data_IF_885074068610
#
_entry.id   IF_885074068610
#
_cell.length_a   1.000
_cell.length_b   1.000
_cell.length_c   1.000
_cell.angle_alpha   90.00
_cell.angle_beta   90.00
_cell.angle_gamma   90.00
#
_symmetry.space_group_name_H-M   'P 1'
#
loop_
_entity.id
_entity.type
_entity.pdbx_description
1 polymer ?
#
# COMPACT_ATOMS: atom_id res chain seq x y z
N UNK A 1 -28.84 -4.73 16.84
CA UNK A 1 -29.01 -6.03 17.05
C UNK A 1 -29.48 -6.02 18.11
N UNK A 2 -27.81 -6.01 19.12
CA UNK A 2 -27.47 -6.23 20.71
C UNK A 2 -27.88 -5.14 21.85
N UNK A 3 -28.60 -4.01 21.50
CA UNK A 3 -29.12 -3.40 22.10
C UNK A 3 -27.78 -2.38 22.83
N UNK A 4 -27.16 -2.28 22.15
CA UNK A 4 -25.74 -1.69 22.58
C UNK A 4 -25.07 -0.06 21.78
N UNK A 5 -26.11 0.54 21.96
CA UNK A 5 -25.53 2.10 21.15
C UNK A 5 -24.30 3.24 21.30
N UNK A 6 -24.06 3.19 22.93
CA UNK A 6 -23.19 4.17 23.60
C UNK A 6 -22.01 3.10 24.72
N UNK A 7 -20.70 4.25 24.26
CA UNK A 7 -19.67 3.76 25.80
C UNK A 7 -20.76 3.16 27.11
N UNK A 8 -21.86 4.06 27.24
CA UNK A 8 -22.28 3.63 28.70
C UNK A 8 -22.66 2.76 28.79
N UNK A 9 -22.87 1.84 27.47
CA UNK A 9 -23.78 0.38 27.47
C UNK A 9 -22.74 -0.40 27.41
N UNK A 10 -21.75 -0.13 26.57
CA UNK A 10 -20.70 -1.24 26.87
C UNK A 10 -20.42 -1.21 28.43
N UNK A 11 -19.87 -0.49 29.14
CA UNK A 11 -19.43 -0.30 30.16
C UNK A 11 -20.91 -1.27 31.41
N UNK A 12 -21.91 -1.08 30.93
CA UNK A 12 -22.92 -1.60 31.76
C UNK A 12 -23.02 -2.91 31.48
N UNK A 13 -22.64 -3.54 30.28
CA UNK A 13 -22.50 -4.38 29.91
C UNK A 13 -21.28 -5.64 30.22
N UNK A 14 -20.29 -4.77 30.46
CA UNK A 14 -18.77 -5.31 30.84
C UNK A 14 -19.16 -5.75 32.47
N UNK A 15 -20.44 -5.00 33.46
CA UNK A 15 -20.64 -5.54 34.93
C UNK A 15 -21.34 -6.23 34.49
N UNK A 16 -21.98 -7.11 33.63
CA UNK A 16 -23.39 -8.48 33.42
C UNK A 16 -22.96 -9.85 34.87
N UNK A 17 -23.29 -10.52 35.05
CA UNK A 17 -22.85 -11.48 35.39
C UNK A 17 -22.94 -12.46 34.64
N UNK A 18 -22.58 -13.93 34.62
CA UNK A 18 -22.44 -14.78 33.59
C UNK A 18 -23.61 -15.69 33.13
N UNK A 19 -24.72 -15.72 33.72
CA UNK A 19 -26.13 -15.56 33.48
C UNK A 19 -26.91 -14.54 32.84
N UNK A 20 -26.09 -13.50 32.80
CA UNK A 20 -27.33 -12.30 31.94
C UNK A 20 -26.50 -12.10 30.53
N UNK A 21 -27.82 -12.10 29.75
CA UNK A 21 -27.96 -11.48 27.87
C UNK A 21 -26.60 -10.52 27.87
N UNK A 22 -26.89 -9.75 28.59
CA UNK A 22 -25.50 -8.42 28.77
C UNK A 22 -24.69 -8.54 29.78
N UNK A 23 -23.32 -9.16 29.05
CA UNK A 23 -22.27 -9.33 29.77
C UNK A 23 -21.02 -9.32 29.39
N UNK A 24 -19.98 -9.43 29.67
CA UNK A 24 -17.93 -9.38 29.13
C UNK A 24 -17.98 -10.19 28.41
N UNK A 25 -19.22 -11.57 28.23
CA UNK A 25 -18.43 -12.71 27.59
C UNK A 25 -19.70 -12.30 26.24
N UNK A 26 -20.42 -11.80 25.95
CA UNK A 26 -21.25 -11.48 24.81
C UNK A 26 -20.49 -10.19 23.76
N UNK A 27 -19.38 -8.97 25.22
CA UNK A 27 -18.32 -8.35 24.19
C UNK A 27 -17.56 -8.88 23.53
N UNK A 28 -16.84 -10.11 24.30
CA UNK A 28 -15.66 -10.73 23.53
C UNK A 28 -16.20 -11.75 22.32
N UNK A 29 -17.64 -12.38 22.32
CA UNK A 29 -18.02 -12.74 20.93
C UNK A 29 -18.62 -11.79 20.05
N UNK A 30 -19.03 -10.48 20.43
CA UNK A 30 -18.77 -9.73 19.14
C UNK A 30 -17.53 -8.85 18.67
N UNK A 31 -16.52 -8.62 19.43
CA UNK A 31 -15.47 -7.89 19.27
C UNK A 31 -14.40 -8.79 19.20
N UNK A 32 -14.46 -9.58 19.88
CA UNK A 32 -13.07 -10.39 20.10
C UNK A 32 -12.03 -10.07 21.21
N UNK A 33 -10.87 -9.64 21.12
CA UNK A 33 -9.98 -9.09 21.86
C UNK A 33 -10.00 -7.98 21.53
N UNK A 34 -10.56 -7.27 21.06
CA UNK A 34 -10.87 -5.63 21.20
C UNK A 34 -11.88 -5.19 21.62
N UNK A 35 -12.58 -6.39 22.84
CA UNK A 35 -13.34 -6.12 23.64
C UNK A 35 -12.98 -5.50 24.97
N UNK A 36 -11.36 -5.57 25.39
CA UNK A 36 -10.47 -5.62 26.37
C UNK A 36 -10.64 -4.02 26.45
N UNK A 37 -10.18 -3.13 25.11
CA UNK A 37 -9.53 -2.05 24.65
C UNK A 37 -10.60 -1.43 24.55
N UNK A 38 -12.16 -1.88 24.43
CA UNK A 38 -13.48 -1.19 24.15
C UNK A 38 -14.34 -0.91 25.61
N UNK A 39 -13.82 -1.96 26.69
CA UNK A 39 -14.25 -1.92 27.56
C UNK A 39 -13.23 -1.21 28.87
N UNK A 40 -12.28 -0.72 28.31
CA UNK A 40 -11.10 0.27 29.39
C UNK A 40 -11.98 1.74 28.91
N UNK A 41 -11.58 1.76 27.73
CA UNK A 41 -12.32 3.34 26.96
C UNK A 41 -13.86 3.48 27.62
N UNK A 42 -14.73 2.54 27.98
CA UNK A 42 -16.00 2.69 28.23
C UNK A 42 -15.58 3.19 29.64
N UNK A 43 -14.90 2.92 30.47
CA UNK A 43 -14.37 3.23 31.49
C UNK A 43 -13.78 4.48 31.44
N UNK A 44 -13.42 4.86 30.40
CA UNK A 44 -12.47 6.15 30.26
C UNK A 44 -10.82 6.08 30.99
N UNK A 45 -10.56 4.71 30.70
CA UNK A 45 -9.23 4.51 31.04
C UNK A 45 -8.14 4.19 29.56
N UNK A 46 -7.48 4.46 29.37
CA UNK A 46 -6.53 4.57 28.10
C UNK A 46 -5.22 4.35 29.00
N UNK A 47 -4.96 3.22 28.67
CA UNK A 47 -2.95 2.90 29.41
C UNK A 47 -2.48 3.06 28.38
N UNK A 48 -2.32 3.92 26.57
CA UNK A 48 -1.64 3.77 25.94
C UNK A 48 -0.57 5.70 26.43
N UNK A 49 -0.07 5.85 26.48
CA UNK A 49 0.59 7.65 26.42
C UNK A 49 1.05 8.06 25.28
N UNK A 50 1.13 9.13 25.01
CA UNK A 50 1.79 9.88 23.99
C UNK A 50 3.73 9.02 23.84
N UNK A 51 3.75 8.78 25.02
CA UNK A 51 5.08 8.53 25.10
C UNK A 51 5.28 6.96 24.72
N UNK A 52 4.42 6.27 24.95
CA UNK A 52 4.17 4.99 24.63
C UNK A 52 3.66 5.37 22.85
N UNK A 53 3.28 5.97 22.74
CA UNK A 53 3.26 6.01 20.76
C UNK A 53 4.13 6.55 20.49
N UNK A 54 4.82 6.78 20.82
CA UNK A 54 6.08 7.70 19.80
C UNK A 54 7.43 6.64 20.58
N UNK A 55 7.33 5.80 21.66
CA UNK A 55 8.57 4.99 21.69
C UNK A 55 8.07 3.54 20.90
N UNK A 56 7.27 3.81 20.56
CA UNK A 56 6.46 2.24 19.14
C UNK A 56 7.02 2.03 18.33
N UNK A 57 7.37 1.32 18.22
CA UNK A 57 8.36 0.62 16.80
C UNK A 57 7.89 -0.73 16.13
N UNK A 58 7.04 -0.26 14.95
CA UNK A 58 6.12 -1.46 14.39
C UNK A 58 7.56 -2.54 14.68
N UNK A 59 6.44 -4.08 14.15
CA UNK A 59 7.22 -4.87 14.33
C UNK A 59 7.27 -5.47 12.61
N UNK A 60 6.28 -5.11 12.26
CA UNK A 60 6.80 -5.27 10.63
C UNK A 60 7.25 -4.34 9.50
N UNK A 61 7.87 -5.13 8.89
CA UNK A 61 9.24 -4.23 7.96
C UNK A 61 8.65 -4.13 6.86
N UNK A 62 7.45 -3.18 6.76
CA UNK A 62 6.75 -2.83 5.77
C UNK A 62 5.90 -1.68 5.40
N UNK A 63 5.71 -0.94 4.06
CA UNK A 63 4.98 0.32 4.29
C UNK A 63 4.15 0.23 2.57
N UNK A 64 3.06 0.84 3.11
CA UNK A 64 1.38 0.85 1.90
C UNK A 64 0.94 2.07 1.29
N UNK A 65 1.11 2.53 0.53
CA UNK A 65 0.28 3.41 0.01
C UNK A 65 -1.21 2.89 -0.39
N UNK A 66 -2.46 2.70 -0.33
CA UNK A 66 -3.63 2.56 -0.01
C UNK A 66 -4.20 4.43 -1.19
N UNK A 67 -5.24 3.91 -2.28
CA UNK A 67 -6.26 5.20 -2.67
C UNK A 67 -7.67 4.20 -3.06
N UNK A 68 -8.15 4.66 -2.58
CA UNK A 68 -9.99 4.72 -3.36
C UNK A 68 -10.03 5.44 -4.29
N UNK A 69 -10.15 5.21 -5.66
CA UNK A 69 -11.06 6.17 -6.64
C UNK A 69 -12.06 6.69 -6.81
N UNK A 70 -12.74 8.20 -6.49
CA UNK A 70 -13.59 8.75 -6.56
C UNK A 70 -14.55 8.43 -7.83
N UNK A 71 -14.36 7.70 -8.93
CA UNK A 71 -15.24 7.05 -9.53
C UNK A 71 -14.22 6.11 -10.22
N UNK A 72 -14.99 4.85 -11.00
CA UNK A 72 -14.69 3.38 -11.73
C UNK A 72 -13.72 3.94 -12.66
N UNK A 73 -12.56 3.45 -12.88
CA UNK A 73 -11.60 4.00 -13.72
C UNK A 73 -11.37 2.33 -14.14
N UNK A 74 -11.04 3.04 -15.67
CA UNK A 74 -10.62 1.88 -17.02
C UNK A 74 -8.99 1.62 -16.80
N UNK A 75 -8.34 0.50 -16.98
CA UNK A 75 -7.50 -0.49 -16.68
C UNK A 75 -6.08 0.62 -16.99
N UNK A 76 -6.22 0.99 -17.93
CA UNK A 76 -5.73 2.21 -18.87
C UNK A 76 -5.24 3.38 -17.75
N UNK A 77 -6.08 4.28 -17.31
CA UNK A 77 -6.21 5.45 -16.11
C UNK A 77 -5.73 4.83 -14.84
N UNK A 78 -6.14 3.31 -14.38
CA UNK A 78 -5.98 2.64 -13.03
C UNK A 78 -4.32 2.72 -12.88
N UNK A 79 -3.43 2.21 -14.28
CA UNK A 79 -2.26 1.97 -14.34
C UNK A 79 -1.64 3.05 -14.28
N UNK A 80 -1.63 4.29 -14.50
CA UNK A 80 -1.58 5.87 -14.60
C UNK A 80 -0.90 5.82 -12.88
N UNK A 81 -2.22 5.76 -12.04
CA UNK A 81 -2.40 5.90 -10.70
C UNK A 81 -1.97 4.86 -9.84
N UNK A 82 -1.28 3.81 -10.50
CA UNK A 82 -0.59 2.82 -9.71
C UNK A 82 0.65 3.23 -9.86
N UNK A 83 1.30 4.04 -11.38
CA UNK A 83 2.95 4.34 -11.27
C UNK A 83 2.80 5.70 -10.50
N UNK A 84 1.86 6.63 -10.22
CA UNK A 84 2.20 7.59 -9.30
C UNK A 84 2.51 7.08 -8.09
N UNK A 85 1.20 6.04 -7.42
CA UNK A 85 1.62 6.07 -6.32
C UNK A 85 2.68 5.23 -5.88
N UNK A 86 3.31 3.95 -6.90
CA UNK A 86 4.77 3.83 -6.47
C UNK A 86 5.67 4.32 -6.54
N UNK A 87 5.90 5.40 -7.53
CA UNK A 87 7.34 6.96 -7.32
C UNK A 87 7.00 7.62 -5.74
N UNK A 88 5.62 7.50 -5.31
CA UNK A 88 5.48 8.73 -4.10
C UNK A 88 5.73 7.73 -3.00
N UNK A 89 5.57 6.49 -3.05
CA UNK A 89 5.59 5.31 -2.63
C UNK A 89 7.35 4.94 -2.08
N UNK A 90 8.34 5.08 -3.65
CA UNK A 90 9.47 5.23 -3.49
C UNK A 90 10.26 6.54 -3.18
N UNK A 91 9.60 7.38 -3.30
CA UNK A 91 10.39 9.06 -2.70
C UNK A 91 10.14 8.65 -1.01
N UNK A 92 9.42 7.87 -0.62
CA UNK A 92 9.00 8.10 0.94
C UNK A 92 10.10 7.00 1.71
N UNK A 93 10.48 5.60 0.83
CA UNK A 93 11.52 4.83 0.95
C UNK A 93 12.92 5.83 1.19
N UNK A 94 13.06 6.29 0.09
CA UNK A 94 14.39 7.31 -0.16
C UNK A 94 14.48 8.35 1.13
N UNK A 95 13.37 9.03 1.44
CA UNK A 95 13.77 9.95 2.34
C UNK A 95 13.60 9.12 3.92
N UNK A 96 13.71 8.26 4.05
CA UNK A 96 13.74 7.44 4.87
C UNK A 96 15.02 6.43 4.98
N UNK A 97 15.46 6.81 3.92
CA UNK A 97 16.90 5.83 3.70
C UNK A 97 16.54 4.19 4.00
N UNK A 98 15.41 3.83 3.54
CA UNK A 98 15.10 2.26 3.25
C UNK A 98 15.26 1.95 2.03
N UNK A 99 15.37 0.69 2.00
CA UNK A 99 15.12 -0.08 0.20
C UNK A 99 14.35 -1.38 0.57
N UNK A 100 13.93 -1.75 -0.48
CA UNK A 100 12.66 -3.29 -0.52
C UNK A 100 13.15 -3.76 -1.31
N UNK A 101 13.22 -5.54 -1.41
CA UNK A 101 13.48 -6.41 -2.14
C UNK A 101 12.10 -7.14 -2.48
N UNK A 102 10.85 -6.54 -2.38
CA UNK A 102 9.54 -7.25 -2.54
C UNK A 102 8.58 -5.75 -2.19
N UNK A 103 7.95 -6.17 -3.76
CA UNK A 103 6.48 -5.26 -3.92
C UNK A 103 5.25 -6.28 -3.72
N UNK A 104 4.07 -5.60 -3.65
CA UNK A 104 2.84 -6.12 -3.02
C UNK A 104 1.83 -5.33 -3.71
N UNK A 105 1.23 -5.78 -5.00
CA UNK A 105 0.19 -5.01 -5.81
C UNK A 105 -1.35 -5.47 -5.42
N UNK A 106 -2.34 -4.77 -4.78
CA UNK A 106 -3.79 -4.97 -4.98
C UNK A 106 -4.57 -4.31 -5.96
N UNK A 107 -5.18 -4.54 -6.62
CA UNK A 107 -6.52 -3.60 -7.02
C UNK A 107 -7.81 -4.10 -7.18
N UNK A 108 -8.60 -3.64 -6.51
CA UNK A 108 -9.98 -3.60 -5.96
C UNK A 108 -10.79 -3.08 -7.53
N UNK A 109 -11.69 -3.86 -8.07
CA UNK A 109 -12.45 -4.02 -8.73
C UNK A 109 -13.91 -2.91 -8.13
N UNK A 110 -14.31 -2.03 -9.14
CA UNK A 110 -15.72 -1.73 -9.00
C UNK A 110 -17.16 -2.60 -8.74
N UNK A 111 -17.90 -2.41 -7.91
CA UNK A 111 -19.10 -3.55 -7.58
C UNK A 111 -20.16 -3.22 -8.84
N UNK A 112 -20.05 -1.61 -9.35
CA UNK A 112 -20.93 -2.06 -10.89
C UNK A 112 -20.62 -3.25 -12.13
N UNK A 113 -19.14 -3.87 -12.00
CA UNK A 113 -18.67 -4.82 -12.70
C UNK A 113 -19.63 -5.70 -12.57
N UNK A 114 -20.40 -6.23 -11.60
CA UNK A 114 -21.67 -7.01 -11.28
C UNK A 114 -22.79 -6.68 -11.69
N UNK A 115 -22.96 -5.57 -12.45
CA UNK A 115 -24.00 -5.24 -13.24
C UNK A 115 -24.32 -5.68 -14.46
N UNK A 116 -25.03 -6.21 -15.01
CA UNK A 116 -25.27 -6.21 -16.47
C UNK A 116 -24.62 -5.11 -17.54
N UNK A 117 -23.80 -4.88 -18.15
CA UNK A 117 -23.48 -3.97 -18.93
C UNK A 117 -24.78 -3.27 -19.90
N UNK A 118 -24.24 -2.68 -20.97
CA UNK A 118 -25.36 -2.59 -22.09
C UNK A 118 -25.04 -3.37 -23.14
N UNK A 119 -24.13 -3.78 -23.29
CA UNK A 119 -24.05 -5.41 -24.21
C UNK A 119 -24.65 -6.88 -23.49
N UNK A 120 -24.96 -6.75 -22.33
CA UNK A 120 -25.74 -8.35 -21.83
C UNK A 120 -24.28 -8.56 -21.75
N UNK A 121 -23.30 -8.33 -21.46
CA UNK A 121 -22.24 -9.03 -20.96
C UNK A 121 -22.14 -9.36 -18.90
N UNK A 122 -22.50 -10.49 -18.63
CA UNK A 122 -22.50 -10.66 -17.24
C UNK A 122 -20.69 -10.89 -16.69
N UNK A 123 -20.32 -10.63 -15.57
CA UNK A 123 -19.41 -11.18 -14.51
C UNK A 123 -19.13 -12.28 -14.23
N UNK A 124 -18.37 -13.29 -14.85
CA UNK A 124 -18.27 -14.50 -15.02
C UNK A 124 -16.96 -15.29 -13.54
N UNK A 125 -16.38 -13.98 -13.06
CA UNK A 125 -15.41 -14.64 -12.39
C UNK A 125 -15.83 -14.61 -10.97
N UNK A 126 -14.81 -15.10 -10.01
CA UNK A 126 -15.11 -15.21 -8.13
C UNK A 126 -15.39 -13.79 -7.63
N UNK A 127 -16.85 -14.21 -6.80
CA UNK A 127 -17.48 -13.03 -6.62
C UNK A 127 -17.06 -13.08 -4.65
N UNK A 128 -16.74 -11.95 -4.02
CA UNK A 128 -16.42 -12.06 -2.81
C UNK A 128 -17.27 -11.06 -1.77
N UNK A 129 -17.65 -11.02 -0.57
CA UNK A 129 -18.06 -10.16 0.06
C UNK A 129 -16.58 -9.33 0.78
N UNK A 130 -17.49 -7.99 0.49
CA UNK A 130 -16.47 -7.00 1.31
C UNK A 130 -17.17 -6.88 3.15
N UNK A 131 -16.36 -5.78 3.42
CA UNK A 131 -16.48 -5.67 5.21
C UNK A 131 -18.13 -5.39 5.72
N UNK A 132 -18.65 -5.06 4.61
CA UNK A 132 -19.81 -4.55 5.25
C UNK A 132 -21.09 -5.34 4.33
N UNK A 133 -20.72 -6.53 3.42
CA UNK A 133 -21.66 -7.61 3.00
C UNK A 133 -21.45 -7.44 1.43
N UNK A 134 -21.36 -6.52 1.01
CA UNK A 134 -21.57 -6.53 -0.33
C UNK A 134 -20.77 -7.25 -0.98
N UNK A 135 -21.44 -7.67 -1.95
CA UNK A 135 -20.34 -8.82 -3.40
C UNK A 135 -20.19 -8.01 -4.31
N UNK A 136 -18.79 -8.15 -4.34
CA UNK A 136 -17.58 -7.42 -4.92
C UNK A 136 -16.90 -8.46 -5.50
N UNK A 137 -16.20 -8.11 -7.27
CA UNK A 137 -15.45 -8.87 -7.67
C UNK A 137 -14.32 -9.01 -6.97
N UNK A 138 -13.86 -10.55 -6.94
CA UNK A 138 -12.92 -10.81 -6.39
C UNK A 138 -11.67 -9.86 -7.19
N UNK A 139 -10.35 -9.05 -5.92
CA UNK A 139 -9.70 -8.14 -6.40
C UNK A 139 -8.27 -8.73 -7.04
N UNK A 140 -7.72 -8.09 -7.80
CA UNK A 140 -6.60 -8.74 -7.92
C UNK A 140 -5.58 -8.84 -7.59
N UNK A 141 -4.56 -9.88 -7.12
CA UNK A 141 -3.19 -9.34 -5.96
C UNK A 141 -2.11 -10.63 -6.31
N UNK A 142 -0.90 -9.57 -6.45
CA UNK A 142 0.16 -10.53 -6.52
C UNK A 142 1.55 -9.49 -6.05
N UNK A 143 2.38 -10.49 -5.79
CA UNK A 143 3.80 -9.91 -5.34
C UNK A 143 5.05 -10.22 -6.50
N UNK A 144 5.86 -9.07 -6.49
CA UNK A 144 7.01 -9.37 -7.18
C UNK A 144 7.81 -9.00 -6.62
N UNK A 145 9.44 -9.74 -6.70
CA UNK A 145 10.56 -9.78 -6.18
C UNK A 145 11.61 -8.72 -7.45
N UNK A 146 12.55 -7.93 -6.50
CA UNK A 146 13.28 -7.46 -6.75
C UNK A 146 14.75 -8.48 -6.97
N UNK A 147 15.70 -8.19 -8.00
CA UNK A 147 17.08 -9.37 -7.68
C UNK A 147 17.47 -8.56 -6.42
N UNK A 148 17.29 -7.54 -5.87
CA UNK A 148 18.57 -6.54 -4.74
C UNK A 148 17.71 -6.07 -4.02
N UNK A 149 17.79 -5.65 -3.00
CA UNK A 149 17.74 -4.66 -1.87
C UNK A 149 17.70 -3.22 -2.65
N UNK A 150 16.77 -2.38 -3.20
CA UNK A 150 16.59 -1.30 -3.73
C UNK A 150 15.46 -0.29 -3.78
N UNK A 151 15.91 1.37 -4.05
CA UNK A 151 14.72 2.40 -3.90
C UNK A 151 15.16 3.20 -5.28
N UNK A 152 15.50 2.47 -6.24
CA UNK A 152 15.18 2.87 -7.42
C UNK A 152 13.82 3.03 -7.88
N UNK A 153 13.48 3.97 -8.16
CA UNK A 153 12.30 4.79 -9.36
C UNK A 153 11.94 3.97 -10.05
N UNK A 154 12.75 3.45 -10.59
CA UNK A 154 12.95 3.19 -12.33
C UNK A 154 12.67 1.60 -12.17
N UNK A 155 13.64 0.77 -11.35
CA UNK A 155 13.41 -0.48 -11.14
C UNK A 155 12.13 -1.02 -10.34
N UNK A 156 11.70 -0.28 -9.27
CA UNK A 156 10.84 -0.65 -8.24
C UNK A 156 9.11 -0.42 -9.38
N UNK A 157 9.33 0.93 -10.26
CA UNK A 157 8.02 1.10 -11.22
C UNK A 157 7.95 0.22 -11.99
N UNK A 158 8.94 -0.23 -13.06
CA UNK A 158 8.99 -1.15 -13.83
C UNK A 158 8.31 -2.43 -13.34
N UNK A 159 8.77 -3.15 -11.79
CA UNK A 159 8.72 -4.19 -11.59
C UNK A 159 6.91 -4.31 -11.55
N UNK A 160 6.22 -3.54 -10.58
CA UNK A 160 5.08 -2.86 -10.38
C UNK A 160 4.20 -2.99 -11.28
N UNK A 161 4.36 -2.08 -12.70
CA UNK A 161 3.85 -2.18 -13.80
C UNK A 161 3.57 -3.40 -14.45
N UNK A 162 4.56 -4.01 -14.60
CA UNK A 162 4.81 -5.44 -14.80
C UNK A 162 3.77 -6.39 -14.32
N UNK A 163 3.71 -6.37 -13.02
CA UNK A 163 3.03 -7.32 -11.66
C UNK A 163 1.10 -6.58 -12.25
N UNK A 164 1.43 -5.54 -12.52
CA UNK A 164 0.02 -5.16 -13.20
C UNK A 164 -0.53 -5.34 -14.26
N UNK A 165 0.39 -5.13 -14.93
CA UNK A 165 -0.25 -5.80 -16.57
C UNK A 165 -0.58 -7.54 -16.15
N UNK A 166 0.57 -8.30 -15.50
CA UNK A 166 0.06 -9.51 -15.73
C UNK A 166 -1.42 -9.92 -14.79
N UNK A 167 -1.53 -9.37 -13.77
CA UNK A 167 -2.50 -10.04 -12.88
C UNK A 167 -4.21 -9.04 -12.93
N UNK A 168 -4.37 -8.00 -13.40
CA UNK A 168 -5.44 -6.92 -14.02
C UNK A 168 -6.17 -7.44 -14.80
N UNK A 169 -7.63 -7.77 -14.88
CA UNK A 169 -8.54 -7.83 -15.93
C UNK A 169 -8.85 -6.66 -16.65
N UNK A 170 -8.51 -6.22 -17.51
CA UNK A 170 -8.39 -5.43 -18.70
C UNK A 170 -9.58 -4.49 -18.93
N UNK A 171 -10.66 -5.63 -18.53
CA UNK A 171 -11.92 -5.53 -19.24
C UNK A 171 -13.00 -5.04 -17.54
N UNK A 172 -12.16 -5.14 -17.08
CA UNK A 172 -13.34 -4.28 -15.33
C UNK A 172 -12.62 -2.98 -15.11
N UNK A 173 -13.46 -2.28 -14.35
CA UNK A 173 -13.29 -1.33 -14.00
C UNK A 173 -12.74 -1.27 -12.52
N UNK A 174 -11.67 -0.63 -12.10
CA UNK A 174 -11.12 -0.17 -11.15
C UNK A 174 -11.68 0.96 -9.98
N UNK A 175 -11.43 0.54 -8.98
CA UNK A 175 -11.92 0.90 -7.39
C UNK A 175 -11.13 1.45 -6.77
N UNK A 176 -10.18 0.75 -5.89
CA UNK A 176 -9.34 0.82 -5.26
C UNK A 176 -7.60 0.23 -5.53
N UNK A 177 -6.84 0.63 -5.52
CA UNK A 177 -5.33 0.30 -5.78
C UNK A 177 -4.81 0.63 -4.25
N UNK A 178 -3.54 -0.60 -3.69
CA UNK A 178 -2.84 -1.04 -2.70
C UNK A 178 -1.71 -0.69 -3.24
N UNK A 179 -0.36 0.05 -3.09
CA UNK A 179 0.83 -0.79 -3.19
C UNK A 179 1.51 -0.82 -1.94
N UNK A 180 2.14 -1.94 -2.04
CA UNK A 180 2.70 -2.42 -0.50
C UNK A 180 4.43 -2.82 -0.71
N UNK A 181 5.12 -2.05 0.11
CA UNK A 181 6.89 -2.61 0.17
C UNK A 181 6.99 -3.25 1.17
N UNK A 182 7.47 -4.59 0.95
CA UNK A 182 7.72 -5.25 2.26
C UNK A 182 9.59 -5.49 2.66
N UNK A 183 10.04 -6.18 3.22
CA UNK A 183 11.04 -6.16 3.72
C UNK A 183 12.61 -5.26 3.81
N UNK A 184 11.55 -3.89 4.21
CA UNK A 184 12.21 -2.95 4.42
C UNK A 184 13.00 -2.96 5.40
N UNK A 185 14.20 -2.60 4.49
CA UNK A 185 15.64 -2.75 5.44
C UNK A 185 16.52 -1.23 5.05
N UNK A 186 16.86 -0.71 6.65
CA UNK A 186 18.27 0.54 6.36
C UNK A 186 19.23 -0.10 5.40
N UNK A 187 19.44 1.28 4.12
CA UNK A 187 20.49 1.02 2.92
C UNK A 187 21.86 0.81 3.73
N UNK A 188 21.68 1.18 4.94
CA UNK A 188 23.58 1.01 5.44
C UNK A 188 24.21 -0.09 5.89
N UNK A 189 22.49 -1.62 6.24
CA UNK A 189 22.27 -2.14 6.98
C UNK A 189 22.54 -3.42 5.98
N UNK A 190 22.41 -3.31 4.53
CA UNK A 190 22.61 -4.17 3.55
C UNK A 190 24.19 -4.69 3.57
N UNK A 191 24.32 -5.46 3.74
CA UNK A 191 25.76 -6.00 3.97
C UNK A 191 25.72 -6.59 2.08
N UNK A 192 27.09 -5.99 1.02
CA UNK A 192 27.24 -6.88 0.29
C UNK A 192 27.24 -8.19 0.62
N UNK A 193 26.25 -8.89 0.18
CA UNK A 193 26.97 -10.21 -0.02
C UNK A 193 27.65 -10.54 -1.26
N UNK A 194 28.78 -11.14 -0.60
CA UNK A 194 29.48 -11.40 -2.16
C UNK A 194 29.00 -12.40 -2.32
N UNK A 195 27.93 -12.57 -3.60
CA UNK A 195 27.00 -13.75 -4.15
C UNK A 195 28.49 -14.31 -4.76
N UNK A 196 28.38 -15.12 -5.09
CA UNK A 196 29.93 -15.96 -5.31
C UNK A 196 29.00 -16.22 -6.88
N UNK A 197 28.93 -15.31 -7.76
CA UNK A 197 28.13 -16.17 -8.85
C UNK A 197 29.00 -16.91 -9.56
N UNK A 198 28.28 -17.84 -9.76
CA UNK A 198 28.76 -19.24 -10.36
C UNK A 198 29.21 -18.80 -11.84
N UNK A 199 30.88 -19.01 -11.76
CA UNK A 199 31.08 -17.98 -13.12
C UNK A 199 30.74 -19.64 -14.59
N UNK A 200 30.21 -18.94 -15.34
CA UNK A 200 30.30 -19.24 -16.49
C UNK A 200 31.05 -19.29 -17.37
N UNK A 201 31.47 -20.31 -18.34
CA UNK A 201 32.57 -20.48 -19.36
C UNK A 201 32.04 -20.21 -20.48
N UNK A 202 30.70 -19.48 -20.71
CA UNK A 202 30.08 -18.31 -22.17
C UNK A 202 30.40 -17.06 -21.47
N UNK A 203 30.04 -16.71 -20.49
CA UNK A 203 29.70 -15.03 -20.16
C UNK A 203 31.27 -14.81 -20.54
N UNK A 204 31.30 -13.30 -21.54
CA UNK A 204 31.92 -12.39 -21.69
C UNK A 204 32.16 -11.60 -20.07
N UNK A 205 33.18 -11.82 -19.25
CA UNK A 205 32.91 -10.81 -17.90
C UNK A 205 33.07 -9.61 -18.57
N UNK A 206 34.29 -9.15 -19.67
CA UNK A 206 34.61 -7.76 -19.54
C UNK A 206 33.37 -7.08 -20.25
N UNK A 207 32.08 -7.64 -20.61
CA UNK A 207 30.81 -7.20 -21.53
C UNK A 207 30.12 -7.00 -19.98
N UNK A 208 29.76 -7.77 -19.02
CA UNK A 208 29.48 -8.02 -17.94
C UNK A 208 29.77 -6.86 -16.52
N UNK A 209 31.02 -6.84 -16.87
CA UNK A 209 31.53 -5.95 -15.67
C UNK A 209 31.18 -4.51 -15.72
N UNK A 210 31.43 -4.42 -17.41
CA UNK A 210 31.15 -2.93 -17.85
C UNK A 210 29.74 -2.56 -17.66
N UNK A 211 28.72 -3.20 -18.29
CA UNK A 211 27.19 -3.30 -17.76
C UNK A 211 26.99 -3.01 -16.44
N UNK A 212 27.63 -3.62 -15.18
CA UNK A 212 27.60 -3.76 -14.00
C UNK A 212 27.85 -2.42 -13.84
N UNK A 213 29.00 -1.88 -13.99
CA UNK A 213 29.37 -0.31 -13.26
C UNK A 213 28.78 0.53 -13.89
N UNK A 214 28.34 1.16 -15.23
CA UNK A 214 27.03 1.26 -15.92
C UNK A 214 25.99 1.43 -15.49
N UNK A 215 25.37 0.30 -14.53
CA UNK A 215 23.99 0.22 -13.63
C UNK A 215 23.96 0.72 -12.13
N UNK A 216 25.58 0.72 -11.60
CA UNK A 216 25.66 1.10 -10.14
C UNK A 216 26.18 2.69 -10.48
N UNK A 217 26.41 2.88 -11.65
CA UNK A 217 26.39 4.96 -11.87
C UNK A 217 25.47 5.33 -12.34
N UNK A 218 24.38 4.40 -12.93
CA UNK A 218 23.10 4.81 -13.70
C UNK A 218 22.17 5.24 -11.96
N UNK A 219 21.87 4.26 -10.72
CA UNK A 219 21.49 3.97 -9.75
C UNK A 219 22.22 5.19 -8.72
N UNK A 220 23.15 5.28 -8.75
CA UNK A 220 24.11 6.56 -8.08
C UNK A 220 23.31 7.74 -8.05
N UNK A 221 23.32 8.17 -9.87
CA UNK A 221 22.69 9.43 -10.16
C UNK A 221 20.91 9.26 -10.25
N UNK A 222 20.61 8.68 -9.83
CA UNK A 222 18.98 8.10 -10.00
C UNK A 222 18.52 8.80 -8.53
N UNK A 223 19.67 8.38 -7.79
CA UNK A 223 19.12 8.71 -5.89
C UNK A 223 19.91 10.08 -6.10
N UNK A 224 20.49 10.76 -6.47
CA UNK A 224 21.27 11.93 -6.21
C UNK A 224 19.80 12.75 -6.83
N UNK A 225 19.06 12.08 -7.91
CA UNK A 225 18.39 12.98 -8.17
C UNK A 225 17.01 13.15 -7.54
N UNK A 226 16.52 11.62 -6.99
CA UNK A 226 15.16 11.59 -6.25
C UNK A 226 15.73 12.36 -4.44
N UNK A 227 16.54 12.65 -4.58
CA UNK A 227 16.78 13.50 -3.34
C UNK A 227 16.93 15.23 -4.05
N UNK A 228 17.03 15.22 -4.54
CA UNK A 228 17.29 16.86 -5.30
C UNK A 228 15.65 17.07 -5.25
N UNK A 229 14.86 15.93 -5.94
CA UNK A 229 13.61 16.32 -5.91
C UNK A 229 12.63 16.14 -4.71
N UNK A 230 13.25 15.29 -3.33
CA UNK A 230 12.40 15.26 -2.42
C UNK A 230 12.92 17.35 -1.36
N UNK A 231 14.01 17.34 -1.34
CA UNK A 231 14.73 18.53 -1.21
C UNK A 231 13.61 19.85 -1.92
N UNK A 232 13.25 19.53 -3.10
CA UNK A 232 12.71 20.78 -3.85
C UNK A 232 11.02 20.68 -3.48
N UNK A 233 10.44 19.10 -3.16
CA UNK A 233 9.20 18.99 -2.48
C UNK A 233 8.93 19.17 -1.32
N UNK A 234 9.85 19.32 -0.38
CA UNK A 234 10.24 19.94 0.92
C UNK A 234 10.05 21.24 1.22
N UNK A 235 11.09 21.98 0.24
CA UNK A 235 10.51 23.38 0.21
C UNK A 235 9.59 24.16 -0.12
N UNK A 236 9.35 23.67 -1.17
CA UNK A 236 8.08 24.47 -2.28
C UNK A 236 6.85 23.47 -2.07
N UNK A 237 6.59 22.59 -1.30
CA UNK A 237 5.15 21.63 -1.22
C UNK A 237 5.25 20.49 -2.29
N UNK A 238 4.71 19.92 -2.13
CA UNK A 238 4.07 18.29 -2.81
C UNK A 238 4.05 18.19 -4.08
N UNK A 239 3.46 19.76 -4.80
CA UNK A 239 3.31 19.85 -6.24
C UNK A 239 4.17 20.74 -6.99
N UNK A 240 5.18 21.17 -6.29
CA UNK A 240 6.50 22.12 -6.60
C UNK A 240 7.18 21.56 -7.86
N UNK A 241 7.14 19.96 -8.17
CA UNK A 241 8.00 19.32 -9.18
C UNK A 241 7.11 18.52 -9.43
N UNK A 242 7.11 17.77 -10.52
CA UNK A 242 5.59 17.10 -11.02
C UNK A 242 6.27 16.30 -12.41
N UNK A 243 5.95 14.44 -12.32
CA UNK A 243 6.35 13.84 -13.59
C UNK A 243 5.40 14.45 -14.81
N UNK A 244 5.93 13.72 -15.80
CA UNK A 244 5.02 14.39 -17.16
C UNK A 244 3.64 13.26 -16.87
N UNK A 245 3.78 11.91 -16.41
CA UNK A 245 2.88 11.23 -15.91
C UNK A 245 1.19 12.01 -14.72
N UNK A 246 1.81 12.72 -14.51
CA UNK A 246 0.78 13.03 -13.02
C UNK A 246 0.26 14.43 -14.16
N UNK A 247 0.33 14.81 -15.18
CA UNK A 247 -0.64 15.69 -15.84
C UNK A 247 -1.11 14.79 -16.89
N UNK A 248 -1.13 13.67 -17.06
CA UNK A 248 -2.04 12.61 -17.96
C UNK A 248 -3.66 12.82 -17.52
N UNK A 249 -4.45 12.25 -18.52
CA UNK A 249 -5.64 12.26 -18.13
C UNK A 249 -5.93 10.90 -16.95
N UNK A 250 -6.47 11.07 -15.92
CA UNK A 250 -6.66 9.89 -14.85
C UNK A 250 -5.58 10.00 -13.71
N UNK A 251 -5.07 11.10 -14.08
CA UNK A 251 -3.83 11.34 -13.00
C UNK A 251 -4.22 12.17 -11.74
N UNK A 252 -4.08 11.35 -10.27
CA UNK A 252 -5.03 11.91 -9.10
C UNK A 252 -3.74 12.43 -8.52
N UNK A 253 -2.38 12.35 -8.70
CA UNK A 253 -0.78 12.94 -7.61
C UNK A 253 -1.38 14.63 -7.37
N UNK A 254 -1.56 15.30 -8.39
CA UNK A 254 -1.82 17.23 -7.93
C UNK A 254 -3.06 16.88 -6.86
N UNK A 255 -4.37 16.06 -7.70
CA UNK A 255 -5.68 16.41 -6.47
C UNK A 255 -5.19 15.60 -4.65
N UNK A 256 -4.56 14.34 -4.68
CA UNK A 256 -4.31 13.74 -3.52
C UNK A 256 -3.17 14.56 -2.51
N UNK A 257 -2.13 14.99 -3.45
CA UNK A 257 -0.90 15.97 -2.71
C UNK A 257 -1.91 17.40 -1.83
N UNK A 258 -3.22 17.58 -1.88
CA UNK A 258 -3.59 18.34 -1.33
C UNK A 258 -4.58 18.25 -0.50
N UNK A 259 -4.63 16.78 -0.43
CA UNK A 259 -5.81 16.23 0.84
C UNK A 259 -4.63 16.07 2.21
N UNK A 260 -5.59 16.13 2.93
CA UNK A 260 -4.99 16.23 4.34
C UNK A 260 -5.42 14.69 4.97
N UNK A 261 -4.68 13.61 4.94
CA UNK A 261 -5.24 12.46 6.03
C UNK A 261 -6.49 11.84 4.77
N UNK A 262 -6.15 11.90 3.57
CA UNK A 262 -6.93 11.44 2.70
C UNK A 262 -8.37 12.12 2.46
N UNK A 263 -8.65 13.45 3.11
CA UNK A 263 -9.78 13.81 3.05
C UNK A 263 -9.09 15.12 2.42
N UNK A 264 -10.35 16.15 1.38
CA UNK A 264 -10.13 17.18 1.12
C UNK A 264 -10.34 18.11 2.24
N UNK A 265 -9.08 19.08 2.70
CA UNK A 265 -8.88 20.20 3.30
C UNK A 265 -9.72 21.53 2.97
#
# INVERSE_FOLDING_TARGET
ENGLYTMGDIARCSLGQANDFHNEELLYRLFGINAELLIDHAWGWEPVTIEDIKAYKPSSNSTSSGQVLQCPYSSDKARIVVMEMTDLLVLDLVDKGLVTDQLVLTVGYDIDNLKEDKTGRHYDGEVKLDRYGRKIPKHAHGTTNLKSFSSSSRLIIDAVLKLYDEIVDKNLSIRRINVTANHLTKENEIKEENSYEQMSLFTDYGIADKEKEAEKEQLTREKKMQRAILDVKKRYGKNALLRGVDLEEGATAISRNKQIGGHKA
#
